data_IF_133013155473
#
_entry.id   IF_133013155473
#
_cell.length_a   1.000
_cell.length_b   1.000
_cell.length_c   1.000
_cell.angle_alpha   90.00
_cell.angle_beta   90.00
_cell.angle_gamma   90.00
#
_symmetry.space_group_name_H-M   'P 1'
#
loop_
_entity.id
_entity.type
_entity.pdbx_description
1 polymer ?
#
# COMPACT_ATOMS: atom_id res chain seq x y z
N UNK A 1 0.37 -1.21 -24.41
CA UNK A 1 -1.07 -0.73 -22.90
C UNK A 1 -1.46 0.92 -22.75
N UNK A 2 -2.07 1.09 -23.47
CA UNK A 2 -2.36 2.68 -23.16
C UNK A 2 -2.76 2.87 -21.63
N UNK A 3 -2.35 3.92 -21.45
CA UNK A 3 -1.41 4.36 -20.03
C UNK A 3 -3.22 4.11 -19.44
N UNK A 4 -4.57 4.52 -19.66
CA UNK A 4 -5.77 4.96 -18.98
C UNK A 4 -5.88 3.19 -18.48
N UNK A 5 -5.48 2.13 -19.22
CA UNK A 5 -5.80 0.84 -19.45
C UNK A 5 -4.53 0.26 -17.77
N UNK A 6 -3.63 0.94 -17.76
CA UNK A 6 -2.52 1.00 -17.21
C UNK A 6 -3.16 1.62 -15.57
N UNK A 7 -3.12 2.54 -16.01
CA UNK A 7 -3.77 2.90 -14.41
C UNK A 7 -5.23 2.35 -13.77
N UNK A 8 -6.23 2.15 -14.77
CA UNK A 8 -7.46 0.72 -13.92
C UNK A 8 -6.64 -0.51 -13.46
N UNK A 9 -5.61 -0.93 -14.14
CA UNK A 9 -5.34 -2.25 -13.45
C UNK A 9 -4.75 -2.04 -12.09
N UNK A 10 -3.66 -0.89 -12.21
CA UNK A 10 -3.60 -0.03 -10.56
C UNK A 10 -4.63 -0.09 -9.69
N UNK A 11 -5.84 0.58 -9.99
CA UNK A 11 -6.97 0.98 -9.06
C UNK A 11 -7.56 -0.47 -8.69
N UNK A 12 -7.27 -1.72 -10.13
CA UNK A 12 -7.85 -2.50 -9.78
C UNK A 12 -7.43 -3.55 -8.33
N UNK A 13 -5.97 -3.42 -8.21
CA UNK A 13 -5.25 -4.26 -8.09
C UNK A 13 -5.54 -3.68 -6.76
N UNK A 14 -5.09 -2.25 -6.19
CA UNK A 14 -5.06 -1.49 -5.22
C UNK A 14 -6.37 -1.97 -4.26
N UNK A 15 -8.08 -1.86 -4.43
CA UNK A 15 -9.18 -2.62 -4.84
C UNK A 15 -8.96 -3.91 -3.90
N UNK A 16 -8.19 -4.56 -4.54
CA UNK A 16 -8.50 -5.77 -4.83
C UNK A 16 -7.61 -6.69 -2.77
N UNK A 17 -6.52 -5.73 -3.17
CA UNK A 17 -5.39 -6.07 -1.66
C UNK A 17 -6.35 -5.48 -0.85
N UNK A 18 -7.22 -4.46 -0.59
CA UNK A 18 -7.74 -3.63 0.10
C UNK A 18 -8.77 -4.65 0.55
N UNK A 19 -9.72 -5.33 -0.15
CA UNK A 19 -11.02 -6.05 0.34
C UNK A 19 -10.03 -7.14 0.73
N UNK A 20 -9.09 -8.02 0.01
CA UNK A 20 -8.64 -9.39 0.59
C UNK A 20 -7.85 -9.09 2.20
N UNK A 21 -7.52 -7.98 1.86
CA UNK A 21 -7.14 -7.84 3.23
C UNK A 21 -7.99 -7.28 4.54
N UNK A 22 -8.94 -6.64 4.41
CA UNK A 22 -10.40 -6.81 5.22
C UNK A 22 -10.88 -7.85 6.02
N UNK A 23 -10.90 -9.10 4.66
CA UNK A 23 -11.53 -10.38 4.65
C UNK A 23 -10.49 -10.75 5.87
N UNK A 24 -8.97 -10.92 5.91
CA UNK A 24 -8.21 -11.39 6.56
C UNK A 24 -8.30 -10.89 7.36
N UNK A 25 -8.65 -9.96 8.26
CA UNK A 25 -8.54 -9.17 9.21
C UNK A 25 -9.97 -9.66 10.43
N UNK A 26 -10.95 -9.26 9.25
CA UNK A 26 -12.35 -10.25 10.03
C UNK A 26 -11.96 -11.78 10.36
N UNK A 27 -11.08 -12.45 9.46
CA UNK A 27 -10.72 -13.80 10.10
C UNK A 27 -10.12 -13.83 11.44
N UNK A 28 -9.12 -12.30 11.86
CA UNK A 28 -8.26 -12.45 12.81
C UNK A 28 -6.78 -13.28 12.08
N UNK A 29 -6.67 -13.39 10.81
CA UNK A 29 -5.37 -13.55 10.14
C UNK A 29 -5.22 -12.48 9.82
N UNK A 30 -4.06 -11.70 11.24
CA UNK A 30 -3.36 -10.36 11.11
C UNK A 30 -2.17 -10.18 10.50
N UNK A 31 -1.59 -11.42 10.41
CA UNK A 31 -0.22 -11.25 9.42
C UNK A 31 -0.64 -11.27 8.15
N UNK A 32 -1.48 -11.73 7.49
CA UNK A 32 -1.87 -11.42 6.10
C UNK A 32 -2.70 -10.52 5.64
N UNK A 33 -3.46 -9.94 6.96
CA UNK A 33 -4.13 -8.24 6.60
C UNK A 33 -3.34 -7.63 6.35
N UNK A 34 -2.13 -7.63 7.08
CA UNK A 34 -1.14 -6.19 7.24
C UNK A 34 -0.52 -6.78 6.00
N UNK A 35 -0.06 -7.97 5.62
CA UNK A 35 0.91 -7.80 4.15
C UNK A 35 -0.02 -7.32 3.59
N UNK A 36 -1.26 -7.61 2.35
CA UNK A 36 -2.28 -7.39 1.93
C UNK A 36 -2.20 -5.74 2.27
N UNK A 37 -2.95 -4.98 3.60
CA UNK A 37 -2.36 -3.89 3.80
C UNK A 37 -1.75 -2.92 3.14
N UNK A 38 -0.08 -3.63 3.23
CA UNK A 38 0.99 -2.75 2.84
C UNK A 38 0.85 -2.91 1.31
N UNK A 39 0.62 -3.97 0.60
CA UNK A 39 0.27 -4.17 -0.88
C UNK A 39 -0.72 -3.10 -1.06
N UNK A 40 -1.56 -2.86 -0.78
CA UNK A 40 -2.90 -1.73 -1.13
C UNK A 40 -2.20 -0.31 -0.74
N UNK A 41 -1.03 -0.25 0.21
CA UNK A 41 -0.56 1.15 0.20
C UNK A 41 0.78 1.32 -0.94
N UNK A 42 1.60 0.05 -0.84
CA UNK A 42 2.26 0.41 -2.28
C UNK A 42 1.73 0.55 -3.91
N UNK A 43 0.41 0.00 -3.93
CA UNK A 43 0.10 -0.06 -4.96
C UNK A 43 -1.06 1.33 -4.97
N UNK A 44 -1.23 2.00 -4.22
CA UNK A 44 -1.88 3.63 -4.09
C UNK A 44 -0.46 4.35 -4.14
N UNK A 45 0.51 4.30 -3.68
CA UNK A 45 2.00 5.28 -4.16
C UNK A 45 1.92 5.13 -5.56
N UNK A 46 2.03 3.49 -5.74
CA UNK A 46 2.36 3.49 -7.59
C UNK A 46 1.10 4.34 -8.27
N UNK A 47 0.27 4.75 -8.36
CA UNK A 47 -0.75 4.93 -8.91
C UNK A 47 -0.36 6.75 -8.70
N UNK A 48 -0.17 7.28 -7.18
CA UNK A 48 0.33 8.33 -7.40
C UNK A 48 1.36 8.71 -8.47
N UNK A 49 2.71 7.89 -7.99
CA UNK A 49 3.85 8.39 -8.87
C UNK A 49 3.45 7.94 -10.12
N UNK A 50 2.52 7.37 -10.83
CA UNK A 50 2.44 7.28 -12.36
C UNK A 50 1.32 8.45 -12.56
N UNK A 51 0.33 8.58 -11.71
CA UNK A 51 -0.38 9.88 -12.27
C UNK A 51 0.62 11.44 -12.36
N UNK A 52 2.04 11.18 -11.69
CA UNK A 52 2.87 12.46 -11.29
C UNK A 52 3.85 12.07 -12.32
N UNK A 53 4.70 10.87 -12.45
CA UNK A 53 5.67 11.50 -12.99
C UNK A 53 5.49 10.04 -14.12
N UNK A 54 4.57 9.52 -14.66
CA UNK A 54 4.47 8.77 -15.92
C UNK A 54 4.98 7.67 -16.07
N UNK A 55 5.43 7.00 -14.75
CA UNK A 55 6.42 5.48 -14.45
C UNK A 55 5.52 5.03 -13.56
N UNK A 56 6.00 3.33 -13.30
CA UNK A 56 5.56 2.73 -12.13
C UNK A 56 7.10 1.86 -11.68
N UNK A 57 7.14 2.18 -10.57
CA UNK A 57 8.71 1.94 -9.75
C UNK A 57 8.39 0.29 -9.52
N UNK A 58 9.98 -0.31 -10.09
CA UNK A 58 9.83 -1.38 -10.21
C UNK A 58 9.92 -2.41 -9.02
N UNK A 59 10.53 -1.45 -8.06
CA UNK A 59 11.19 -2.34 -6.63
C UNK A 59 10.40 -1.24 -5.16
N UNK A 60 10.16 -1.93 -4.02
CA UNK A 60 10.43 -0.58 -2.74
C UNK A 60 11.43 0.02 -2.51
N UNK A 61 12.90 -0.06 -2.51
CA UNK A 61 13.52 0.80 -2.93
C UNK A 61 13.08 1.90 -3.92
N UNK A 62 12.79 1.45 -5.11
CA UNK A 62 12.96 2.66 -6.22
C UNK A 62 11.34 3.48 -5.32
N UNK A 63 10.64 2.85 -5.09
CA UNK A 63 9.10 3.53 -4.82
C UNK A 63 9.29 4.53 -3.64
N UNK A 64 10.06 3.89 -2.75
CA UNK A 64 10.58 4.54 -1.29
C UNK A 64 11.19 6.27 -1.79
N UNK A 65 12.39 5.82 -2.18
CA UNK A 65 13.15 6.70 -2.77
C UNK A 65 12.44 7.83 -3.65
N UNK A 66 11.28 7.31 -4.81
CA UNK A 66 10.64 8.49 -5.53
C UNK A 66 9.86 9.30 -4.33
N UNK A 67 9.09 8.79 -3.31
CA UNK A 67 8.19 9.21 -2.52
C UNK A 67 9.40 10.16 -1.22
N UNK A 68 10.24 9.89 -1.41
CA UNK A 68 11.10 10.62 -0.16
C UNK A 68 11.14 11.71 -0.47
N UNK A 69 12.00 11.67 -2.05
CA UNK A 69 12.60 12.97 -2.45
C UNK A 69 11.43 14.05 -3.22
N UNK A 70 10.11 13.45 -3.36
CA UNK A 70 9.24 14.32 -3.93
C UNK A 70 7.84 14.48 -3.19
N UNK A 71 7.36 13.38 -2.68
CA UNK A 71 5.88 13.33 -2.20
C UNK A 71 5.96 12.74 -0.67
N UNK A 72 6.79 13.67 0.36
CA UNK A 72 7.06 13.12 1.50
C UNK A 72 5.74 12.89 2.51
N UNK A 73 4.45 13.24 2.47
CA UNK A 73 3.49 13.01 2.58
C UNK A 73 3.04 11.02 2.37
N UNK A 74 3.55 10.77 1.47
CA UNK A 74 3.33 9.52 0.71
C UNK A 74 4.16 8.76 1.77
N UNK A 75 5.34 9.34 1.41
CA UNK A 75 6.63 8.88 2.17
C UNK A 75 6.30 8.41 3.75
N UNK A 76 5.70 9.66 4.17
CA UNK A 76 5.72 9.29 5.99
C UNK A 76 4.64 8.07 6.11
N UNK A 77 3.82 7.50 5.29
CA UNK A 77 2.93 6.62 5.53
C UNK A 77 3.19 5.08 5.17
N UNK A 78 4.08 4.88 4.08
CA UNK A 78 4.38 3.90 3.81
C UNK A 78 5.50 3.55 4.60
N UNK A 79 6.40 4.37 5.05
CA UNK A 79 7.50 4.53 5.75
C UNK A 79 8.01 3.60 6.98
N UNK A 80 6.47 4.28 7.85
CA UNK A 80 6.40 4.06 8.97
C UNK A 80 6.05 2.43 9.38
N UNK A 81 5.03 1.66 8.19
CA UNK A 81 4.63 0.92 7.63
C UNK A 81 5.08 -0.01 7.29
N UNK A 82 6.18 0.16 6.85
CA UNK A 82 7.06 -0.94 6.27
C UNK A 82 7.65 -1.65 7.40
N UNK A 83 8.19 -1.28 8.08
CA UNK A 83 8.68 -2.37 9.27
C UNK A 83 7.58 -3.50 10.17
N UNK A 84 6.09 -2.91 10.10
CA UNK A 84 4.99 -3.87 10.30
C UNK A 84 4.97 -5.04 9.54
N UNK A 85 5.09 -4.97 8.40
CA UNK A 85 5.03 -5.18 6.98
C UNK A 85 6.54 -6.85 7.01
N UNK A 86 7.52 -5.80 7.19
CA UNK A 86 8.63 -6.93 7.52
C UNK A 86 8.78 -7.77 8.84
N UNK A 87 8.21 -7.52 9.67
CA UNK A 87 7.97 -7.85 10.93
C UNK A 87 7.03 -9.01 11.06
N UNK A 88 6.13 -8.90 9.51
CA UNK A 88 4.91 -10.28 9.55
C UNK A 88 5.15 -11.11 9.17
N UNK A 89 6.32 -11.33 8.63
CA UNK A 89 7.38 -12.79 8.01
C UNK A 89 7.56 -13.32 9.28
N UNK A 90 7.87 -12.70 10.48
CA UNK A 90 9.30 -13.47 11.38
C UNK A 90 8.21 -13.60 12.83
N UNK A 91 7.06 -12.48 13.29
CA UNK A 91 6.46 -12.16 14.16
C UNK A 91 4.97 -12.53 14.11
N UNK A 92 3.58 -12.61 15.28
CA UNK A 92 2.10 -12.15 15.01
C UNK A 92 2.37 -11.09 14.96
N UNK A 93 1.30 -10.75 14.26
CA UNK A 93 0.75 -9.00 14.13
C UNK A 93 -0.39 -9.63 14.74
N UNK A 94 -0.61 -7.87 15.34
CA UNK A 94 -2.19 -8.06 16.36
C UNK A 94 -3.05 -7.14 15.66
N UNK A 95 -4.24 -7.16 16.23
CA UNK A 95 -5.67 -6.30 15.85
C UNK A 95 -5.32 -4.97 15.62
N UNK A 96 -4.27 -4.40 16.51
CA UNK A 96 -3.89 -3.07 17.10
C UNK A 96 -3.05 -2.01 15.24
N UNK A 97 -2.06 -3.28 15.21
CA UNK A 97 -1.14 -2.83 14.02
C UNK A 97 -1.95 -2.88 12.51
N UNK A 98 -3.08 -4.49 12.82
CA UNK A 98 -3.40 -4.11 11.35
C UNK A 98 -4.46 -3.43 11.32
N UNK A 99 -5.36 -2.31 12.05
CA UNK A 99 -6.35 -1.55 12.26
C UNK A 99 -5.01 -0.15 11.98
N UNK A 100 -4.24 0.62 12.31
CA UNK A 100 -3.44 0.98 11.87
C UNK A 100 -2.65 1.29 10.31
N UNK A 101 -2.33 0.33 9.49
CA UNK A 101 -2.16 0.18 8.14
C UNK A 101 -3.37 0.36 7.71
N UNK A 102 -4.71 -0.28 8.24
CA UNK A 102 -6.15 -0.25 7.36
C UNK A 102 -6.63 1.39 7.35
N UNK A 103 -6.14 2.03 8.18
CA UNK A 103 -6.55 3.55 8.27
C UNK A 103 -5.59 4.40 7.07
N UNK A 104 -4.27 3.98 7.50
CA UNK A 104 -3.17 4.26 5.94
C UNK A 104 -3.91 3.66 4.84
N UNK A 105 -3.99 2.96 4.59
CA UNK A 105 -4.64 3.03 3.48
C UNK A 105 -6.25 3.44 3.12
N UNK A 106 -7.05 3.76 4.19
CA UNK A 106 -8.15 4.46 3.96
C UNK A 106 -7.52 6.44 3.46
N UNK A 107 -6.80 6.30 4.01
CA UNK A 107 -6.21 7.65 4.09
C UNK A 107 -6.28 7.84 2.68
N UNK A 108 -4.73 7.31 2.08
CA UNK A 108 -4.38 7.16 0.80
C UNK A 108 -5.21 6.79 -0.41
N UNK A 109 -6.35 6.20 -0.03
CA UNK A 109 -7.51 6.00 -1.06
C UNK A 109 -8.18 7.04 -1.53
N UNK A 110 -8.20 8.00 -0.32
CA UNK A 110 -8.96 9.47 -0.70
C UNK A 110 -7.92 10.64 -1.25
N UNK A 111 -6.60 9.78 -1.46
CA UNK A 111 -5.69 11.38 -2.03
C UNK A 111 -5.39 10.16 -3.31
N UNK A 112 -5.12 9.58 -3.50
CA UNK A 112 -4.28 8.61 -4.62
C UNK A 112 -5.37 8.68 -5.73
N UNK A 113 -6.97 7.85 -5.25
CA UNK A 113 -7.62 7.92 -6.08
C UNK A 113 -8.80 9.10 -6.55
#
# INVERSE_FOLDING_TARGET
MEKENIKNVLVENAREYQRNALESERKGDYNSAVTLFFKALAALCDIYIFKKENFIPSSHTERFRVLEMKYPDFYNVIDKDFSFYQESYTAKMNKETCEVLRNDVKKLFEIAI
#
